data_IF_029821195982
#
_entry.id   IF_029821195982
#
_cell.length_a   1.000
_cell.length_b   1.000
_cell.length_c   1.000
_cell.angle_alpha   90.00
_cell.angle_beta   90.00
_cell.angle_gamma   90.00
#
_symmetry.space_group_name_H-M   'P 1'
#
loop_
_entity.id
_entity.type
_entity.pdbx_description
1 polymer ?
#
# COMPACT_ATOMS: atom_id res chain seq x y z
N UNK A 1 13.05 17.84 29.62
CA UNK A 1 12.91 16.54 28.89
C UNK A 1 12.55 16.60 27.94
N UNK A 2 13.71 16.52 26.58
CA UNK A 2 13.80 17.19 25.78
C UNK A 2 13.03 15.69 24.56
N UNK A 3 11.96 15.80 24.15
CA UNK A 3 11.24 14.68 23.31
C UNK A 3 12.04 15.20 22.20
N UNK A 4 12.97 13.65 22.17
CA UNK A 4 13.08 13.52 20.85
C UNK A 4 12.14 13.92 19.44
N UNK A 5 12.05 14.49 18.72
CA UNK A 5 11.00 14.81 17.52
C UNK A 5 11.67 13.98 16.67
N UNK A 6 11.34 12.12 16.72
CA UNK A 6 11.18 11.25 16.22
C UNK A 6 10.51 11.03 14.72
N UNK A 7 9.67 11.88 14.70
CA UNK A 7 8.61 12.15 13.53
C UNK A 7 8.96 12.00 12.52
N UNK A 8 8.26 11.57 11.28
CA UNK A 8 8.85 11.20 9.73
C UNK A 8 8.84 12.97 8.96
N UNK A 9 9.75 13.17 8.43
CA UNK A 9 8.65 14.60 7.68
C UNK A 9 8.05 14.23 6.32
N UNK A 10 7.48 14.94 6.08
CA UNK A 10 5.88 14.78 5.17
C UNK A 10 6.81 14.62 3.74
N UNK A 11 6.85 13.39 3.33
CA UNK A 11 7.63 12.97 2.00
C UNK A 11 7.18 13.47 0.65
N UNK A 12 6.50 14.60 0.64
CA UNK A 12 5.94 15.35 -0.45
C UNK A 12 6.91 16.78 -0.30
N UNK A 13 7.16 17.35 1.05
CA UNK A 13 7.56 19.20 1.07
C UNK A 13 8.54 19.06 2.11
N UNK A 14 8.77 17.60 2.88
CA UNK A 14 9.80 17.69 3.91
C UNK A 14 9.67 18.46 5.34
N UNK A 15 7.80 18.96 5.48
CA UNK A 15 7.51 19.70 6.65
C UNK A 15 7.79 18.33 7.72
N UNK A 16 7.92 19.44 8.50
CA UNK A 16 7.67 18.45 10.01
C UNK A 16 6.45 19.04 10.76
N UNK A 17 5.88 19.99 10.26
CA UNK A 17 4.36 20.34 10.70
C UNK A 17 3.21 19.58 10.47
N UNK A 18 2.22 18.85 11.45
CA UNK A 18 1.81 17.86 10.49
C UNK A 18 0.34 17.68 11.83
N UNK A 19 -0.67 16.84 11.84
CA UNK A 19 -1.57 16.47 12.77
C UNK A 19 -1.69 15.15 12.36
N UNK A 20 -1.73 14.58 13.52
CA UNK A 20 -2.73 13.12 13.47
C UNK A 20 -4.67 13.02 13.11
N UNK A 21 -4.55 12.28 11.79
CA UNK A 21 -5.78 12.28 11.89
C UNK A 21 -6.15 10.60 12.31
N UNK A 22 -5.55 9.94 12.25
CA UNK A 22 -6.02 8.45 12.68
C UNK A 22 -4.88 7.51 13.25
N UNK A 23 -4.99 6.66 13.97
CA UNK A 23 -3.86 5.33 13.77
C UNK A 23 -4.66 4.40 12.90
N UNK A 24 -3.64 4.08 12.55
CA UNK A 24 -3.21 2.78 11.48
C UNK A 24 -2.91 1.10 12.09
N UNK A 25 -2.09 1.45 12.47
CA UNK A 25 -1.42 0.29 13.32
C UNK A 25 -0.91 0.63 14.37
N UNK A 26 -1.53 -0.39 15.45
CA UNK A 26 -0.97 -0.13 17.09
C UNK A 26 0.42 -0.75 17.40
N UNK A 27 0.68 -1.50 16.40
CA UNK A 27 2.24 -2.55 16.66
C UNK A 27 2.39 -3.04 15.48
N UNK A 28 3.49 -2.31 14.65
CA UNK A 28 4.05 -2.54 13.16
C UNK A 28 4.83 -3.74 12.80
N UNK A 29 4.83 -4.58 14.03
CA UNK A 29 5.67 -5.70 14.41
C UNK A 29 5.01 -7.06 13.09
N UNK A 30 3.47 -6.76 12.85
CA UNK A 30 2.63 -7.01 12.05
C UNK A 30 3.10 -7.27 10.72
N UNK A 31 3.86 -6.69 10.50
CA UNK A 31 4.70 -6.29 8.58
C UNK A 31 6.14 -7.15 9.12
N UNK A 32 6.77 -7.29 10.38
CA UNK A 32 7.91 -8.17 10.53
C UNK A 32 8.67 -7.95 11.58
N UNK A 33 9.16 -8.93 12.32
CA UNK A 33 9.95 -8.53 13.76
C UNK A 33 10.82 -7.49 13.30
N UNK A 34 11.55 -6.96 12.66
CA UNK A 34 12.69 -6.22 12.67
C UNK A 34 11.69 -4.46 12.62
N UNK A 35 10.77 -4.64 12.21
CA UNK A 35 9.93 -3.35 12.39
C UNK A 35 9.66 -3.01 13.93
N UNK A 36 9.44 -1.55 14.51
CA UNK A 36 9.56 -0.99 15.39
C UNK A 36 7.76 -1.26 16.09
N UNK A 37 8.12 -1.88 17.67
CA UNK A 37 6.54 -2.00 18.67
C UNK A 37 6.27 -1.21 18.38
N UNK A 38 6.01 -0.06 17.89
CA UNK A 38 5.33 1.73 18.34
C UNK A 38 3.77 1.52 17.49
N UNK A 39 3.07 2.26 17.58
CA UNK A 39 1.78 2.89 16.98
C UNK A 39 2.61 3.28 15.77
N UNK A 40 2.08 3.17 14.23
CA UNK A 40 1.71 4.37 12.60
C UNK A 40 0.31 4.70 12.72
N UNK A 41 0.76 6.28 12.27
CA UNK A 41 -0.69 7.32 12.71
C UNK A 41 -0.61 7.37 10.52
N UNK A 42 -2.32 7.64 10.05
CA UNK A 42 -2.00 8.91 8.88
C UNK A 42 -1.92 10.00 9.47
N UNK A 43 -0.90 10.76 9.09
CA UNK A 43 -1.08 12.52 9.50
C UNK A 43 -1.11 12.94 8.03
N UNK A 44 -2.18 14.48 8.18
CA UNK A 44 -2.05 15.75 7.39
C UNK A 44 -1.31 16.39 7.63
N UNK A 45 -0.11 16.82 6.52
CA UNK A 45 1.08 17.58 6.75
C UNK A 45 0.58 19.35 6.72
N UNK A 46 0.49 19.88 8.08
CA UNK A 46 0.23 21.50 7.92
C UNK A 46 0.76 22.01 6.73
N UNK A 47 1.82 22.15 5.87
CA UNK A 47 1.86 23.09 4.74
C UNK A 47 1.59 22.83 3.65
N UNK A 48 1.51 21.55 3.26
CA UNK A 48 1.18 21.45 1.74
C UNK A 48 -0.29 20.41 1.63
N UNK A 49 -0.74 19.78 2.62
CA UNK A 49 -2.15 19.24 2.43
C UNK A 49 -2.13 17.94 2.52
N UNK A 50 -0.67 17.21 1.89
CA UNK A 50 -0.38 15.64 1.86
C UNK A 50 -0.89 14.85 3.19
N UNK A 51 -1.31 13.76 3.03
CA UNK A 51 -1.99 12.48 4.13
C UNK A 51 -1.10 11.14 3.82
N UNK A 52 0.23 10.96 4.74
CA UNK A 52 1.29 9.78 4.93
C UNK A 52 1.16 9.45 6.10
N UNK A 53 1.71 8.46 5.96
CA UNK A 53 2.12 7.33 7.36
C UNK A 53 3.16 7.93 7.82
N UNK A 54 2.62 8.72 9.38
CA UNK A 54 3.76 9.22 10.45
C UNK A 54 4.53 7.91 11.16
N UNK A 55 5.30 7.37 10.96
CA UNK A 55 5.86 6.19 11.78
C UNK A 55 8.00 6.38 11.82
N UNK A 56 7.73 5.46 13.40
CA UNK A 56 9.74 5.36 13.25
C UNK A 56 10.40 4.32 12.61
N UNK A 57 9.60 3.56 12.05
CA UNK A 57 9.92 2.77 10.89
C UNK A 57 10.71 3.37 9.57
N UNK A 58 11.99 2.66 9.63
CA UNK A 58 13.39 3.09 8.50
C UNK A 58 13.02 2.88 6.90
N UNK A 59 13.43 3.67 6.25
CA UNK A 59 13.82 2.49 4.71
C UNK A 59 13.53 1.22 5.08
N UNK A 60 15.49 0.71 5.76
CA UNK A 60 15.36 -0.75 5.33
C UNK A 60 14.64 -1.32 6.34
N UNK A 61 13.26 -1.20 7.33
CA UNK A 61 12.38 -1.72 7.59
C UNK A 61 11.14 -2.05 6.30
N UNK A 62 11.39 -1.18 5.52
CA UNK A 62 10.01 -1.64 4.33
C UNK A 62 10.87 -2.55 3.43
N UNK A 63 12.60 -2.22 3.66
CA UNK A 63 13.32 -2.62 2.16
C UNK A 63 13.31 -4.44 2.43
N UNK A 64 13.54 -4.72 3.96
CA UNK A 64 13.76 -6.20 4.39
C UNK A 64 12.01 -6.66 4.08
N UNK A 65 10.93 -5.63 4.07
CA UNK A 65 9.94 -6.61 4.24
C UNK A 65 9.71 -6.60 2.25
N UNK A 66 10.09 -6.36 2.04
CA UNK A 66 9.54 -5.96 0.04
C UNK A 66 10.57 -7.21 -0.42
N UNK A 67 11.56 -7.42 -0.10
CA UNK A 67 12.69 -8.31 -0.13
C UNK A 67 12.22 -10.29 0.43
N UNK A 68 11.46 -10.06 1.15
CA UNK A 68 11.23 -11.38 1.88
C UNK A 68 9.85 -11.54 1.92
N UNK A 69 8.61 -10.68 2.36
CA UNK A 69 7.50 -11.01 2.70
C UNK A 69 6.69 -10.70 1.34
N UNK A 70 7.10 -9.64 0.44
CA UNK A 70 6.29 -9.12 -0.23
C UNK A 70 6.13 -10.11 -1.90
N UNK A 71 5.23 -10.74 -1.42
CA UNK A 71 5.00 -11.22 -3.18
C UNK A 71 3.64 -11.12 -3.98
N UNK A 72 5.11 -10.51 -4.97
CA UNK A 72 3.45 -9.85 -6.91
C UNK A 72 2.76 -11.51 -6.68
N UNK A 73 1.64 -11.39 -7.13
CA UNK A 73 1.07 -12.43 -7.89
C UNK A 73 0.59 -11.35 -9.33
N UNK A 74 0.99 -12.43 -10.23
CA UNK A 74 0.59 -12.23 -11.56
C UNK A 74 -1.13 -11.22 -12.21
N UNK A 75 -0.75 -10.43 -12.57
CA UNK A 75 -2.17 -9.81 -12.76
C UNK A 75 -3.47 -10.60 -13.72
N UNK A 76 -2.35 -11.21 -14.37
CA UNK A 76 -3.37 -12.08 -15.57
C UNK A 76 -3.78 -13.75 -14.51
N UNK A 77 -3.14 -13.62 -13.31
CA UNK A 77 -3.73 -15.08 -12.66
C UNK A 77 -4.79 -14.57 -11.38
N UNK A 78 -4.34 -13.39 -10.87
CA UNK A 78 -5.35 -12.41 -10.33
C UNK A 78 -6.78 -11.91 -11.00
N UNK A 79 -6.83 -11.56 -12.33
CA UNK A 79 -7.37 -10.77 -12.91
C UNK A 79 -8.13 -11.64 -14.46
N UNK A 80 -7.42 -12.33 -15.02
CA UNK A 80 -7.16 -12.94 -16.80
C UNK A 80 -6.92 -12.05 -17.11
N UNK A 81 -6.12 -12.56 -18.54
CA UNK A 81 -5.44 -11.93 -19.54
C UNK A 81 -5.91 -10.64 -19.96
N UNK A 82 -7.36 -10.88 -20.32
CA UNK A 82 -8.26 -10.17 -20.94
C UNK A 82 -8.25 -8.16 -20.30
N UNK A 83 -8.23 -8.12 -18.99
CA UNK A 83 -8.45 -7.64 -18.16
C UNK A 83 -7.48 -6.98 -17.75
N UNK A 84 -6.48 -7.50 -17.52
CA UNK A 84 -4.39 -7.45 -17.64
C UNK A 84 -4.27 -6.66 -18.86
N UNK A 85 -4.57 -7.19 -20.32
CA UNK A 85 -4.47 -6.87 -21.45
C UNK A 85 -4.96 -4.95 -21.30
N UNK A 86 -6.26 -5.30 -21.53
CA UNK A 86 -6.99 -3.88 -21.03
C UNK A 86 -5.82 -2.46 -20.34
N UNK A 87 -5.99 -3.25 -18.81
CA UNK A 87 -5.03 -2.61 -18.01
C UNK A 87 -3.62 -1.91 -18.87
N UNK A 88 -2.69 -2.76 -18.78
CA UNK A 88 -1.38 -2.24 -19.71
C UNK A 88 -1.82 -1.79 -20.80
N UNK A 89 -2.81 -1.57 -21.96
CA UNK A 89 -3.16 -0.72 -22.78
C UNK A 89 -3.18 0.60 -22.25
N UNK A 90 -4.07 0.73 -21.75
CA UNK A 90 -4.11 2.16 -20.96
C UNK A 90 -2.89 2.98 -20.37
N UNK A 91 -1.96 2.21 -19.46
CA UNK A 91 -0.30 2.59 -19.50
C UNK A 91 0.04 3.23 -20.73
N UNK A 92 -0.04 2.04 -21.35
CA UNK A 92 1.04 2.22 -22.96
C UNK A 92 0.06 3.33 -23.37
N UNK A 93 -1.23 3.16 -23.45
CA UNK A 93 -1.49 4.29 -24.61
C UNK A 93 -1.22 5.77 -24.15
N UNK A 94 -1.35 5.67 -22.62
CA UNK A 94 -0.86 7.24 -21.62
C UNK A 94 0.64 7.41 -22.57
N UNK A 95 1.73 6.29 -22.64
CA UNK A 95 3.27 7.10 -22.61
C UNK A 95 3.60 6.92 -23.91
N UNK A 96 3.29 5.87 -24.99
CA UNK A 96 3.27 6.03 -26.43
C UNK A 96 3.18 7.41 -26.68
N UNK A 97 2.57 8.67 -26.66
CA UNK A 97 3.30 9.50 -27.51
C UNK A 97 4.43 10.02 -27.18
N UNK A 98 5.43 9.88 -26.24
CA UNK A 98 6.25 10.34 -25.63
C UNK A 98 7.32 9.35 -25.67
N UNK A 99 7.38 7.93 -26.51
CA UNK A 99 8.43 7.03 -26.97
C UNK A 99 8.20 6.52 -28.45
N UNK A 100 9.59 6.19 -28.36
CA UNK A 100 9.88 5.11 -29.93
C UNK A 100 10.17 4.12 -29.62
N UNK A 101 10.20 2.79 -30.73
CA UNK A 101 10.92 1.68 -31.16
C UNK A 101 11.83 1.35 -30.37
N UNK A 102 13.40 2.82 -30.25
CA UNK A 102 14.64 3.08 -29.90
C UNK A 102 14.35 3.80 -28.29
N UNK A 103 13.39 3.77 -27.45
CA UNK A 103 13.33 4.17 -26.38
C UNK A 103 13.54 3.90 -25.30
N UNK A 104 14.55 4.15 -24.52
CA UNK A 104 14.99 3.15 -23.26
C UNK A 104 13.59 3.09 -22.13
N UNK A 105 13.35 2.03 -21.81
CA UNK A 105 12.38 2.23 -21.18
C UNK A 105 12.86 1.66 -19.62
N UNK A 106 12.64 2.16 -18.59
CA UNK A 106 12.70 2.02 -17.14
C UNK A 106 11.68 1.43 -16.35
N UNK A 107 11.35 -0.37 -16.14
CA UNK A 107 10.24 -0.34 -15.48
C UNK A 107 10.35 -0.50 -14.09
N UNK A 108 10.18 0.37 -12.46
CA UNK A 108 10.63 0.93 -11.54
C UNK A 108 9.51 0.06 -10.82
N UNK A 109 9.65 -0.68 -9.73
CA UNK A 109 8.58 -1.83 -8.85
C UNK A 109 8.25 -2.76 -9.49
N UNK A 110 8.88 -3.31 -10.86
CA UNK A 110 8.41 -4.06 -12.08
C UNK A 110 7.58 -5.50 -11.36
N UNK A 111 7.65 -5.52 -10.39
CA UNK A 111 7.13 -7.13 -9.97
C UNK A 111 7.77 -7.81 -10.50
N UNK A 112 6.38 -8.80 -11.11
CA UNK A 112 6.77 -10.23 -11.67
C UNK A 112 7.40 -9.49 -13.22
N UNK A 113 7.39 -8.57 -13.45
CA UNK A 113 7.75 -7.99 -14.72
C UNK A 113 6.26 -8.17 -16.20
N UNK A 114 5.55 -8.43 -15.52
CA UNK A 114 4.29 -8.77 -16.30
C UNK A 114 4.22 -7.62 -17.58
N UNK A 115 4.48 -5.83 -16.68
CA UNK A 115 4.48 -5.04 -18.15
C UNK A 115 5.21 -4.98 -18.86
N UNK A 116 6.53 -4.81 -18.41
CA UNK A 116 7.59 -5.28 -19.07
C UNK A 116 7.50 -6.43 -20.49
N UNK A 117 7.46 -7.17 -20.20
CA UNK A 117 6.34 -8.57 -21.35
C UNK A 117 5.13 -7.95 -22.42
N UNK A 118 4.86 -7.43 -21.50
CA UNK A 118 3.42 -6.65 -22.18
C UNK A 118 3.85 -5.84 -23.53
N UNK A 119 5.12 -5.00 -22.97
CA UNK A 119 5.24 -3.74 -23.69
C UNK A 119 6.82 -4.49 -24.24
N UNK A 120 7.31 -5.27 -24.06
CA UNK A 120 8.01 -6.25 -25.07
C UNK A 120 7.27 -6.83 -26.64
N UNK A 121 5.89 -7.13 -25.90
CA UNK A 121 5.08 -7.98 -26.85
C UNK A 121 4.62 -7.01 -28.04
N UNK A 122 4.71 -5.85 -27.75
CA UNK A 122 4.26 -4.05 -28.47
C UNK A 122 5.43 -4.11 -29.26
N UNK A 123 6.67 -4.46 -29.15
CA UNK A 123 7.80 -4.39 -30.42
C UNK A 123 8.87 -3.46 -29.42
N UNK A 124 8.87 -3.30 -28.12
CA UNK A 124 9.65 -2.32 -27.58
C UNK A 124 10.62 -3.29 -27.10
N UNK A 125 12.30 -2.88 -27.35
CA UNK A 125 13.04 -3.91 -27.68
C UNK A 125 14.08 -3.69 -25.79
N UNK A 126 13.88 -2.28 -25.62
CA UNK A 126 14.93 -1.78 -24.88
C UNK A 126 14.42 -1.59 -23.49
N UNK A 127 14.03 -2.52 -23.00
CA UNK A 127 13.21 -2.17 -21.52
C UNK A 127 13.95 -2.88 -20.36
N UNK A 128 14.21 -2.46 -19.32
CA UNK A 128 14.93 -2.40 -18.04
C UNK A 128 14.28 -2.71 -16.85
N UNK A 129 13.36 -4.27 -16.25
CA UNK A 129 12.89 -4.07 -15.25
C UNK A 129 13.47 -4.40 -13.81
N UNK A 130 12.80 -3.35 -13.06
CA UNK A 130 13.68 -3.20 -11.63
C UNK A 130 12.93 -3.53 -10.65
N UNK A 131 13.18 -4.25 -9.65
CA UNK A 131 12.18 -4.62 -8.17
C UNK A 131 13.48 -5.35 -6.99
N UNK A 132 13.19 -4.78 -5.81
CA UNK A 132 13.80 -5.06 -5.09
C UNK A 132 13.53 -6.32 -4.49
N UNK A 133 12.97 -7.22 -4.67
CA UNK A 133 12.56 -8.76 -4.41
C UNK A 133 13.41 -9.15 -5.47
N UNK A 134 14.57 -10.35 -4.76
CA UNK A 134 14.67 -11.29 -5.72
C UNK A 134 13.75 -12.16 -6.47
N UNK A 135 13.39 -12.31 -5.29
CA UNK A 135 12.16 -13.81 -6.10
C UNK A 135 11.16 -13.11 -7.05
N UNK A 136 10.87 -11.96 -6.72
CA UNK A 136 10.13 -11.30 -8.12
C UNK A 136 11.02 -11.25 -9.53
N UNK A 137 11.86 -11.02 -9.13
CA UNK A 137 13.48 -11.04 -10.37
C UNK A 137 13.51 -11.99 -10.70
N UNK A 138 13.40 -12.87 -10.38
CA UNK A 138 13.70 -14.56 -11.01
C UNK A 138 12.64 -14.49 -11.75
N UNK A 139 11.73 -14.75 -11.19
CA UNK A 139 10.00 -14.62 -12.42
C UNK A 139 10.00 -14.46 -13.17
N UNK A 140 10.49 -12.39 -12.88
CA UNK A 140 10.61 -11.91 -14.42
C UNK A 140 11.48 -12.30 -15.44
N UNK A 141 12.74 -13.09 -15.47
CA UNK A 141 13.45 -13.73 -15.81
C UNK A 141 13.43 -14.76 -16.42
N UNK A 142 12.31 -15.81 -15.80
CA UNK A 142 11.83 -16.65 -16.01
C UNK A 142 10.55 -16.15 -17.16
N UNK A 143 9.67 -15.34 -16.95
CA UNK A 143 9.43 -14.92 -18.22
C UNK A 143 10.08 -14.08 -19.36
N UNK A 144 11.29 -14.49 -19.89
CA UNK A 144 12.10 -13.49 -20.76
C UNK A 144 12.67 -11.93 -20.55
N UNK A 145 12.01 -11.49 -19.43
CA UNK A 145 12.35 -9.95 -19.15
C UNK A 145 13.62 -9.74 -18.30
N UNK A 146 14.48 -8.61 -19.24
CA UNK A 146 15.49 -8.09 -18.98
C UNK A 146 15.02 -7.62 -17.51
N UNK A 147 15.45 -7.83 -16.63
CA UNK A 147 15.29 -7.98 -15.02
C UNK A 147 16.53 -7.74 -14.07
N UNK A 148 16.04 -7.10 -13.43
CA UNK A 148 17.03 -6.78 -12.59
C UNK A 148 16.86 -6.53 -10.33
N UNK A 149 17.96 -6.38 -9.81
CA UNK A 149 17.72 -6.67 -8.74
C UNK A 149 18.06 -5.04 -8.05
N UNK A 150 17.08 -4.33 -7.35
CA UNK A 150 17.68 -3.05 -7.47
C UNK A 150 16.11 -2.07 -6.45
N UNK A 151 16.70 -0.80 -5.76
CA UNK A 151 15.73 -0.06 -4.77
C UNK A 151 15.89 1.13 -5.92
N UNK A 152 14.69 1.98 -5.92
CA UNK A 152 14.49 3.23 -6.44
C UNK A 152 15.28 4.35 -5.13
N UNK A 153 15.04 3.68 -4.01
CA UNK A 153 15.13 4.55 -2.97
C UNK A 153 16.72 4.69 -2.40
N UNK A 154 17.55 3.58 -2.62
CA UNK A 154 18.91 2.93 -2.02
C UNK A 154 19.81 4.44 -2.52
N UNK A 155 20.80 4.78 -1.61
CA UNK A 155 21.97 5.73 -1.12
C UNK A 155 23.32 5.03 -2.10
N UNK A 156 23.84 5.94 -2.98
CA UNK A 156 24.39 5.33 -3.52
C UNK A 156 24.65 5.35 -5.27
N UNK A 157 23.36 5.26 -6.29
CA UNK A 157 22.75 4.57 -7.11
C UNK A 157 22.18 3.25 -6.83
N UNK A 158 21.00 2.88 -7.53
CA UNK A 158 20.83 1.50 -7.13
C UNK A 158 20.34 0.52 -8.79
N UNK A 159 21.27 1.14 -10.10
CA UNK A 159 20.87 0.45 -10.99
C UNK A 159 22.71 0.75 -10.84
N UNK A 160 23.27 -1.19 -11.21
CA UNK A 160 24.71 -0.89 -11.68
C UNK A 160 24.66 -0.33 -13.17
N UNK A 161 24.43 0.65 -13.90
CA UNK A 161 24.31 1.31 -14.59
C UNK A 161 24.52 2.69 -14.80
N UNK A 162 25.85 3.12 -14.45
CA UNK A 162 26.43 4.51 -14.17
C UNK A 162 26.19 5.17 -15.63
N UNK A 163 25.74 6.10 -15.68
CA UNK A 163 25.62 7.31 -17.37
C UNK A 163 24.72 7.15 -17.91
N UNK A 164 23.79 6.03 -17.78
CA UNK A 164 22.74 5.62 -18.41
C UNK A 164 21.18 6.22 -18.24
N UNK A 165 20.50 6.95 -19.59
CA UNK A 165 19.76 7.43 -18.92
C UNK A 165 18.16 6.78 -19.84
N UNK A 166 17.26 7.58 -19.21
CA UNK A 166 15.64 6.65 -19.61
C UNK A 166 14.99 8.10 -19.99
N UNK A 167 14.15 7.61 -21.52
CA UNK A 167 13.37 8.15 -22.33
C UNK A 167 12.05 7.80 -21.46
N UNK A 168 11.92 6.94 -21.10
CA UNK A 168 10.30 6.45 -20.09
C UNK A 168 10.65 5.78 -18.85
N UNK A 169 10.06 6.61 -17.75
CA UNK A 169 10.39 5.52 -16.07
C UNK A 169 9.11 5.84 -15.66
N UNK A 170 8.94 4.26 -15.17
CA UNK A 170 7.48 4.06 -14.63
C UNK A 170 7.51 3.34 -13.45
N UNK A 171 6.42 4.07 -12.57
CA UNK A 171 6.28 3.76 -11.28
C UNK A 171 4.82 3.32 -11.40
N UNK A 172 4.23 2.08 -11.68
CA UNK A 172 3.13 1.33 -11.14
C UNK A 172 2.39 0.84 -10.18
N UNK A 173 1.86 1.45 -9.01
CA UNK A 173 2.03 1.54 -7.45
C UNK A 173 3.07 0.66 -7.29
N UNK A 174 3.72 1.89 -6.91
CA UNK A 174 5.36 1.86 -6.27
C UNK A 174 5.42 3.19 -5.53
N UNK A 175 5.27 3.97 -5.82
CA UNK A 175 5.55 5.17 -4.90
C UNK A 175 5.31 5.61 -4.21
N UNK A 176 3.75 5.08 -3.57
CA UNK A 176 3.26 5.03 -2.31
C UNK A 176 3.42 4.13 -1.64
N UNK A 177 4.61 3.38 -1.87
CA UNK A 177 5.16 2.47 -0.93
C UNK A 177 6.75 2.66 -0.60
N UNK A 178 7.14 3.79 -1.39
CA UNK A 178 8.47 4.14 -1.01
C UNK A 178 8.37 5.50 0.34
N UNK A 179 9.29 4.75 1.59
CA UNK A 179 9.29 5.55 2.84
C UNK A 179 10.40 6.48 2.41
N UNK A 180 11.51 6.69 1.86
CA UNK A 180 12.18 7.67 1.44
C UNK A 180 12.16 7.98 -0.01
N UNK A 181 11.01 9.14 -0.05
CA UNK A 181 10.46 9.74 -1.34
C UNK A 181 11.68 10.59 -1.66
N UNK A 182 12.13 11.09 -1.11
CA UNK A 182 13.31 12.07 -1.65
C UNK A 182 14.49 11.71 -1.93
N UNK A 183 15.09 10.65 -1.51
CA UNK A 183 15.84 10.06 -2.27
C UNK A 183 15.43 9.09 -3.70
N UNK A 184 14.44 8.49 -3.42
CA UNK A 184 14.44 7.80 -5.27
C UNK A 184 13.67 8.91 -6.10
N UNK A 185 13.19 10.09 -5.98
CA UNK A 185 12.93 11.24 -6.84
C UNK A 185 13.90 11.55 -7.08
N UNK A 186 15.19 12.00 -6.13
CA UNK A 186 16.31 12.16 -6.84
C UNK A 186 17.22 11.49 -7.82
N UNK A 187 16.88 10.17 -6.91
CA UNK A 187 17.89 8.82 -8.16
C UNK A 187 16.96 8.62 -9.64
N UNK A 188 15.54 8.85 -9.71
CA UNK A 188 14.83 9.05 -10.50
C UNK A 188 15.35 10.18 -11.71
N UNK A 189 15.35 11.62 -10.87
CA UNK A 189 15.89 12.62 -11.64
C UNK A 189 17.30 12.77 -12.21
N UNK A 190 18.01 12.01 -11.88
CA UNK A 190 19.59 11.61 -12.56
C UNK A 190 19.26 10.71 -13.31
N UNK A 191 18.55 9.96 -13.37
CA UNK A 191 18.83 8.59 -14.54
C UNK A 191 17.65 9.38 -15.37
N UNK A 192 16.97 10.40 -15.38
CA UNK A 192 16.23 10.56 -16.88
C UNK A 192 16.32 11.10 -17.64
N UNK A 193 15.80 10.71 -19.14
CA UNK A 193 17.10 11.45 -19.93
C UNK A 193 16.05 12.98 -20.14
N UNK A 194 17.14 14.17 -20.78
CA UNK A 194 16.49 15.41 -20.72
C UNK A 194 15.19 15.47 -21.48
N UNK A 195 14.42 14.77 -22.36
CA UNK A 195 13.33 14.63 -23.13
C UNK A 195 12.25 13.61 -22.49
N UNK A 196 13.16 12.77 -21.30
CA UNK A 196 12.55 11.78 -21.23
C UNK A 196 10.77 11.84 -20.07
N UNK A 197 10.07 11.15 -20.03
CA UNK A 197 9.66 11.04 -19.28
C UNK A 197 9.07 10.48 -18.01
N UNK A 198 8.58 10.58 -16.95
CA UNK A 198 8.50 9.84 -15.63
C UNK A 198 6.69 9.44 -15.61
N UNK A 199 6.52 8.37 -15.62
CA UNK A 199 5.00 8.37 -15.31
C UNK A 199 4.94 7.69 -13.87
N UNK A 200 3.92 7.91 -13.48
CA UNK A 200 3.52 7.88 -12.06
C UNK A 200 2.19 7.43 -11.57
N UNK A 201 1.76 5.99 -11.79
CA UNK A 201 0.40 5.66 -11.17
C UNK A 201 -0.08 5.13 -9.99
N UNK A 202 -0.59 5.75 -9.30
CA UNK A 202 -1.29 5.18 -7.93
C UNK A 202 -2.66 5.55 -7.58
N UNK A 203 -3.20 4.47 -6.25
CA UNK A 203 -4.92 4.72 -6.19
C UNK A 203 -5.10 6.33 -5.87
N UNK A 204 -6.00 6.13 -5.92
CA UNK A 204 -6.84 7.82 -6.29
C UNK A 204 -7.41 7.80 -5.14
N UNK A 205 -6.63 8.63 -3.97
CA UNK A 205 -7.21 9.05 -2.74
C UNK A 205 -8.63 9.59 -3.05
N UNK A 206 -9.18 10.39 -3.65
CA UNK A 206 -10.01 11.07 -4.23
C UNK A 206 -11.11 10.73 -4.56
N UNK A 207 -11.37 8.61 -4.18
CA UNK A 207 -11.83 8.07 -5.08
C UNK A 207 -12.03 6.95 -3.86
N UNK A 208 -11.49 6.54 -2.78
CA UNK A 208 -11.58 5.76 -1.65
C UNK A 208 -12.69 5.57 -1.08
N UNK A 209 -13.84 6.16 -0.64
CA UNK A 209 -15.06 5.94 -0.42
C UNK A 209 -16.40 5.60 -1.29
N UNK A 210 -16.00 6.17 -2.97
CA UNK A 210 -16.72 6.05 -4.07
C UNK A 210 -16.90 4.17 -3.94
N UNK A 211 -15.55 3.93 -3.73
CA UNK A 211 -15.72 2.10 -4.00
C UNK A 211 -15.90 1.70 -3.08
N UNK A 212 -16.59 0.25 -3.54
CA UNK A 212 -16.87 -0.93 -2.34
C UNK A 212 -16.21 -1.62 -2.45
N UNK A 213 -15.38 -1.71 -1.32
CA UNK A 213 -14.12 -2.45 -0.74
C UNK A 213 -14.31 -2.88 0.50
N UNK A 214 -13.77 -4.31 1.22
CA UNK A 214 -13.58 -4.19 2.32
C UNK A 214 -13.06 -2.81 3.56
N UNK A 215 -13.39 -2.57 4.50
CA UNK A 215 -13.18 -1.17 5.55
C UNK A 215 -12.03 -1.15 5.15
N UNK A 216 -11.52 -0.29 5.57
CA UNK A 216 -9.98 0.33 5.61
C UNK A 216 -8.81 -0.40 4.60
N UNK A 217 -9.28 -1.03 3.32
CA UNK A 217 -8.86 -1.36 2.39
C UNK A 217 -7.53 -0.84 1.81
N UNK A 218 -7.72 0.73 1.36
CA UNK A 218 -6.83 1.61 0.93
C UNK A 218 -5.89 1.82 2.28
N UNK A 219 -5.84 1.94 3.55
CA UNK A 219 -5.14 2.09 4.41
C UNK A 219 -3.91 0.85 4.83
N UNK A 220 -3.78 0.31 3.93
CA UNK A 220 -2.76 -0.54 4.19
C UNK A 220 -1.42 -0.08 4.99
N UNK A 221 -0.58 -0.72 5.89
CA UNK A 221 0.67 -0.42 6.00
C UNK A 221 1.40 -0.11 4.82
N UNK A 222 1.48 -0.76 3.64
CA UNK A 222 2.14 -0.33 2.75
C UNK A 222 2.06 0.92 2.16
N UNK A 223 0.76 1.38 2.41
CA UNK A 223 0.42 2.97 1.56
C UNK A 223 0.75 3.80 2.21
N UNK A 224 2.03 4.03 2.22
CA UNK A 224 2.57 5.20 3.14
C UNK A 224 2.30 6.57 2.35
N UNK A 225 1.95 6.90 1.14
CA UNK A 225 1.42 7.96 1.15
C UNK A 225 -0.33 8.60 0.48
N UNK A 226 -0.85 9.33 0.62
CA UNK A 226 -2.14 8.99 -0.15
C UNK A 226 -2.37 9.85 -1.26
N UNK A 227 -2.29 9.92 -2.15
CA UNK A 227 -2.31 10.64 -3.34
C UNK A 227 -3.78 11.14 -4.16
N UNK A 228 -3.43 12.41 -4.19
CA UNK A 228 -4.66 13.11 -5.06
C UNK A 228 -3.91 13.88 -6.61
N UNK A 229 -4.86 14.32 -7.35
CA UNK A 229 -4.01 15.38 -8.34
C UNK A 229 -3.33 16.51 -7.91
N UNK A 230 -3.85 16.85 -6.45
CA UNK A 230 -3.01 17.97 -6.09
C UNK A 230 -1.53 17.32 -5.55
N UNK A 231 -1.60 16.47 -4.48
CA UNK A 231 -0.69 15.55 -4.29
C UNK A 231 0.59 15.53 -5.34
N UNK A 232 0.22 14.76 -6.13
CA UNK A 232 1.09 14.78 -7.25
C UNK A 232 1.65 16.04 -8.13
N UNK A 233 0.94 17.19 -8.01
CA UNK A 233 1.39 18.71 -8.32
C UNK A 233 2.20 19.20 -7.22
N UNK A 234 2.10 18.33 -6.01
CA UNK A 234 3.16 18.93 -4.59
C UNK A 234 4.45 18.44 -4.90
N UNK A 235 4.50 17.01 -5.90
CA UNK A 235 5.49 16.44 -5.70
C UNK A 235 6.16 16.75 -6.76
N UNK A 236 5.40 17.27 -8.06
CA UNK A 236 6.70 17.88 -8.93
C UNK A 236 7.02 19.29 -9.10
N UNK A 237 6.24 20.27 -8.04
CA UNK A 237 6.61 21.54 -7.37
C UNK A 237 8.00 20.99 -6.47
N UNK A 238 7.97 19.91 -5.57
CA UNK A 238 9.34 19.75 -4.53
C UNK A 238 10.67 19.06 -5.36
N UNK A 239 10.29 18.21 -5.85
CA UNK A 239 11.34 17.44 -7.23
C UNK A 239 11.68 18.24 -8.16
N UNK A 240 11.34 19.42 -8.62
CA UNK A 240 11.64 20.15 -9.85
C UNK A 240 11.21 19.53 -11.22
N UNK A 241 10.37 18.83 -11.16
CA UNK A 241 9.50 18.16 -12.30
C UNK A 241 8.21 18.82 -12.79
N UNK A 242 7.95 18.77 -13.96
CA UNK A 242 6.77 19.62 -14.56
C UNK A 242 5.92 18.68 -14.80
N UNK A 243 4.81 18.08 -14.13
CA UNK A 243 3.44 17.55 -14.39
C UNK A 243 2.81 18.17 -15.51
N UNK A 244 2.62 17.06 -16.70
CA UNK A 244 2.09 17.80 -18.46
C UNK A 244 0.57 17.29 -18.68
N UNK A 245 0.16 15.85 -17.45
CA UNK A 245 -0.83 15.48 -17.48
C UNK A 245 -1.06 14.83 -16.21
N UNK A 246 -2.30 14.70 -15.51
CA UNK A 246 -2.93 13.62 -14.83
C UNK A 246 -4.25 13.41 -15.79
N UNK A 247 -4.92 11.97 -15.00
CA UNK A 247 -5.84 10.99 -15.83
C UNK A 247 -6.56 9.78 -14.59
N UNK A 248 -7.54 10.16 -14.20
CA UNK A 248 -8.32 8.76 -13.57
C UNK A 248 -8.59 7.88 -14.04
N UNK A 249 -8.94 6.34 -13.80
CA UNK A 249 -9.38 5.57 -14.21
C UNK A 249 -9.65 4.00 -13.72
N UNK A 250 -10.45 3.17 -13.76
CA UNK A 250 -10.29 1.95 -13.01
C UNK A 250 -9.40 0.92 -12.96
N UNK A 251 -8.54 0.36 -12.37
CA UNK A 251 -7.59 -0.49 -12.58
C UNK A 251 -8.46 -1.65 -12.40
N UNK A 252 -7.99 -2.48 -13.37
CA UNK A 252 -8.78 -3.85 -13.85
C UNK A 252 -9.94 -4.13 -13.13
N UNK A 253 -11.02 -2.87 -13.28
CA UNK A 253 -12.55 -2.70 -13.14
C UNK A 253 -12.79 -2.99 -11.86
N UNK A 254 -12.04 -2.48 -10.87
CA UNK A 254 -12.03 -2.78 -9.19
C UNK A 254 -11.53 -1.12 -8.57
N UNK A 255 -11.20 -0.36 -8.97
CA UNK A 255 -10.82 0.79 -7.94
C UNK A 255 -10.17 2.11 -9.06
N UNK A 256 -10.35 2.99 -8.32
CA UNK A 256 -10.06 4.33 -9.37
C UNK A 256 -8.66 4.50 -9.15
N UNK A 257 -7.71 4.46 -10.26
CA UNK A 257 -5.99 4.94 -10.02
C UNK A 257 -5.91 6.20 -10.78
N UNK A 258 -4.83 7.33 -10.28
CA UNK A 258 -4.41 8.56 -10.87
C UNK A 258 -3.66 8.09 -11.59
N UNK A 259 -3.18 8.55 -12.83
CA UNK A 259 -1.33 8.64 -12.85
C UNK A 259 -1.36 10.26 -13.38
N UNK A 260 -0.03 10.78 -13.22
CA UNK A 260 0.58 11.78 -13.75
C UNK A 260 1.83 11.38 -14.81
N UNK A 261 2.06 12.46 -15.47
CA UNK A 261 2.94 12.36 -16.55
C UNK A 261 3.94 13.56 -16.39
N UNK A 262 5.26 13.21 -16.25
CA UNK A 262 6.45 14.29 -15.83
C UNK A 262 7.21 14.57 -16.44
N UNK A 263 8.12 15.76 -16.83
CA UNK A 263 9.38 16.03 -17.42
C UNK A 263 9.84 16.57 -16.22
N UNK A 264 11.20 16.66 -16.61
CA UNK A 264 12.46 17.36 -16.30
C UNK A 264 11.70 19.12 -15.56
N UNK A 265 11.67 19.62 -15.11
CA UNK A 265 11.42 20.81 -14.86
C UNK A 265 12.15 21.81 -14.07
N UNK A 266 11.45 22.36 -13.12
CA UNK A 266 12.14 23.05 -12.12
C UNK A 266 11.68 23.82 -10.78
N UNK A 267 12.44 23.71 -9.53
CA UNK A 267 11.89 23.40 -8.47
C UNK A 267 10.69 24.65 -7.90
N UNK A 268 9.01 24.43 -7.50
CA UNK A 268 8.12 25.94 -7.67
C UNK A 268 8.02 25.55 -5.71
N UNK A 269 7.41 26.71 -5.31
CA UNK A 269 6.77 26.29 -4.04
C UNK A 269 5.86 25.54 -3.90
N UNK A 270 5.20 24.89 -2.74
CA UNK A 270 4.01 23.85 -2.68
C UNK A 270 3.26 25.11 -1.98
N UNK A 271 2.12 24.18 -2.50
CA UNK A 271 0.67 25.18 -1.57
C UNK A 271 -0.02 23.95 -0.70
N UNK A 272 -0.74 24.63 -0.24
CA UNK A 272 -1.65 23.92 1.11
C UNK A 272 -3.01 23.17 -0.10
N UNK A 273 -3.40 22.12 -0.35
CA UNK A 273 -4.38 21.33 -0.21
C UNK A 273 -5.24 20.96 0.23
N UNK A 274 -6.34 20.50 -0.03
CA UNK A 274 -7.72 20.25 1.07
C UNK A 274 -8.14 19.26 0.74
N UNK A 275 -8.12 18.56 -0.41
CA UNK A 275 -9.01 17.74 -1.18
C UNK A 275 -8.46 16.33 -0.97
N UNK A 276 -7.18 15.65 -0.72
CA UNK A 276 -6.60 14.78 0.34
C UNK A 276 -7.20 14.70 1.30
N UNK A 277 -6.88 15.01 2.65
CA UNK A 277 -7.63 15.49 3.65
C UNK A 277 -8.77 15.34 3.58
N UNK A 278 -9.49 15.56 3.03
CA UNK A 278 -11.35 15.84 2.78
C UNK A 278 -11.78 14.24 2.54
N UNK A 279 -10.79 13.64 1.52
CA UNK A 279 -11.27 12.29 0.74
C UNK A 279 -10.86 11.71 1.87
N UNK A 280 -9.72 11.76 2.34
CA UNK A 280 -9.20 10.64 3.92
C UNK A 280 -10.42 10.32 4.60
N UNK A 281 -10.93 11.47 5.34
CA UNK A 281 -11.72 11.71 6.39
C UNK A 281 -13.58 11.21 5.81
N UNK A 282 -13.79 11.12 4.52
CA UNK A 282 -14.65 10.71 4.49
C UNK A 282 -14.95 9.09 4.03
N UNK A 283 -13.52 8.77 3.66
CA UNK A 283 -13.03 7.21 3.62
C UNK A 283 -13.55 6.57 4.95
N UNK A 284 -12.87 7.44 6.15
CA UNK A 284 -12.52 6.96 7.36
C UNK A 284 -14.35 6.55 7.85
N UNK A 285 -14.97 7.40 7.21
CA UNK A 285 -16.32 7.50 7.63
C UNK A 285 -16.97 6.55 6.98
N UNK A 286 -16.84 6.40 5.92
CA UNK A 286 -17.89 5.16 5.19
C UNK A 286 -16.98 3.98 5.69
N UNK A 287 -15.74 3.85 6.01
CA UNK A 287 -15.66 2.47 6.89
C UNK A 287 -16.39 2.24 8.17
N UNK A 288 -16.14 3.60 8.80
CA UNK A 288 -16.47 3.27 10.27
C UNK A 288 -18.46 2.80 10.09
N UNK A 289 -19.24 3.56 9.37
CA UNK A 289 -20.49 3.69 8.99
C UNK A 289 -20.82 2.00 8.22
N UNK A 290 -20.19 1.40 7.61
CA UNK A 290 -20.05 0.01 7.42
C UNK A 290 -20.18 -1.06 8.44
N UNK A 291 -18.85 -0.73 9.16
CA UNK A 291 -18.88 -1.50 10.39
C UNK A 291 -19.54 -1.40 11.54
N UNK A 292 -20.34 -0.43 11.89
CA UNK A 292 -21.01 -0.12 12.78
C UNK A 292 -22.53 -0.66 13.19
N UNK A 293 -23.15 -1.25 12.28
CA UNK A 293 -24.00 -2.00 12.89
C UNK A 293 -23.73 -3.21 12.80
N UNK A 294 -22.78 -4.01 12.82
CA UNK A 294 -22.23 -5.16 12.97
C UNK A 294 -21.17 -5.09 14.31
N UNK A 295 -20.33 -4.20 14.59
CA UNK A 295 -19.87 -3.78 15.87
C UNK A 295 -21.24 -3.38 17.15
N UNK A 296 -22.05 -2.55 16.85
CA UNK A 296 -22.59 -2.32 17.73
C UNK A 296 -23.85 -3.54 17.97
N UNK A 297 -23.65 -4.43 17.63
CA UNK A 297 -24.32 -5.55 17.65
C UNK A 297 -24.51 -6.77 18.76
N UNK A 298 -22.54 -6.51 18.34
CA UNK A 298 -21.73 -7.32 19.02
C UNK A 298 -21.54 -6.76 20.25
N UNK A 299 -21.56 -5.34 20.31
CA UNK A 299 -21.66 -4.37 21.67
C UNK A 299 -22.48 -4.48 22.74
N UNK A 300 -23.72 -4.82 22.14
CA UNK A 300 -24.87 -4.98 23.00
C UNK A 300 -25.36 -6.68 23.47
N UNK A 301 -24.91 -7.35 22.38
CA UNK A 301 -24.85 -9.15 22.87
C UNK A 301 -24.54 -9.58 24.09
N UNK A 302 -23.04 -8.73 24.35
CA UNK A 302 -21.70 -8.86 25.38
C UNK A 302 -21.38 -10.27 25.29
N UNK A 303 -21.38 -11.18 23.90
CA UNK A 303 -20.99 -12.11 23.53
C UNK A 303 -18.99 -12.13 24.13
N UNK A 304 -18.83 -13.28 24.62
CA UNK A 304 -17.42 -13.31 24.43
C UNK A 304 -17.15 -13.64 23.16
N UNK A 305 -16.27 -12.64 22.35
CA UNK A 305 -15.42 -12.63 21.29
C UNK A 305 -13.78 -13.15 20.63
N UNK A 306 -13.61 -13.93 19.98
CA UNK A 306 -12.58 -14.04 19.27
C UNK A 306 -12.51 -13.61 17.78
N UNK A 307 -11.55 -13.23 17.99
CA UNK A 307 -10.85 -11.98 16.72
C UNK A 307 -10.12 -13.50 15.74
N UNK A 308 -10.70 -13.51 14.35
CA UNK A 308 -9.71 -14.38 13.49
C UNK A 308 -9.21 -13.86 12.54
N UNK A 309 -8.18 -14.08 11.95
CA UNK A 309 -7.60 -13.56 11.03
C UNK A 309 -7.15 -12.05 11.41
N UNK A 310 -5.88 -11.94 12.29
CA UNK A 310 -4.86 -10.94 12.72
C UNK A 310 -3.82 -10.56 11.58
N UNK A 311 -4.17 -9.90 10.41
CA UNK A 311 -2.83 -9.70 9.46
C UNK A 311 -2.65 -8.01 9.15
N UNK A 312 -1.37 -7.82 8.42
CA UNK A 312 -1.19 -6.73 8.30
C UNK A 312 -2.56 -6.00 7.26
N UNK A 313 -3.43 -6.30 6.97
CA UNK A 313 -4.75 -5.55 6.27
C UNK A 313 -5.74 -5.59 7.58
N UNK A 314 -5.69 -6.09 8.57
CA UNK A 314 -7.10 -5.95 9.82
C UNK A 314 -7.01 -5.91 10.62
N UNK A 315 -5.49 -5.62 11.45
CA UNK A 315 -4.95 -5.45 12.38
C UNK A 315 -5.17 -3.86 12.33
N UNK A 316 -5.21 -3.37 11.41
CA UNK A 316 -6.01 -1.74 11.57
C UNK A 316 -7.58 -1.91 12.05
N UNK A 317 -8.82 -2.81 12.19
CA UNK A 317 -9.75 -2.67 12.58
C UNK A 317 -9.42 -2.94 14.01
N UNK A 318 -8.64 -3.58 14.86
CA UNK A 318 -8.21 -3.23 16.42
C UNK A 318 -8.68 -2.04 17.25
N UNK A 319 -7.97 -1.23 15.90
CA UNK A 319 -8.05 0.13 16.65
C UNK A 319 -9.51 0.73 17.10
N UNK A 320 -10.09 0.69 18.04
CA UNK A 320 -11.17 1.38 18.60
C UNK A 320 -11.97 0.88 18.44
N UNK A 321 -12.50 -0.22 17.35
CA UNK A 321 -13.73 -0.81 16.87
C UNK A 321 -14.38 -1.72 17.69
N UNK A 322 -13.29 -2.20 18.51
CA UNK A 322 -13.76 -3.15 19.77
C UNK A 322 -13.84 -3.23 20.85
N UNK A 323 -13.20 -2.07 21.19
CA UNK A 323 -12.75 -1.62 22.27
C UNK A 323 -14.29 -1.89 23.79
N UNK A 324 -15.37 -1.90 23.04
CA UNK A 324 -16.47 -1.95 23.96
C UNK A 324 -17.22 -3.34 23.68
N UNK A 325 -16.31 -4.12 23.10
CA UNK A 325 -17.08 -6.20 22.99
C UNK A 325 -15.88 -5.89 24.46
N UNK A 326 -16.58 -7.65 24.41
CA UNK A 326 -16.33 -8.46 25.09
C UNK A 326 -14.90 -9.47 24.19
N UNK A 327 -14.19 -9.12 24.15
CA UNK A 327 -13.28 -9.36 23.09
C UNK A 327 -11.94 -10.16 24.45
N UNK A 328 -11.93 -11.89 23.83
CA UNK A 328 -10.59 -12.74 25.03
C UNK A 328 -9.93 -12.88 23.91
N UNK A 329 -9.89 -13.15 23.11
CA UNK A 329 -8.91 -13.71 21.99
C UNK A 329 -8.84 -13.14 20.65
N UNK A 330 -7.21 -13.05 20.22
CA UNK A 330 -7.02 -12.61 19.30
C UNK A 330 -6.07 -13.88 18.46
N UNK A 331 -6.65 -14.13 17.07
CA UNK A 331 -6.46 -15.85 16.13
C UNK A 331 -5.88 -15.57 14.74
N UNK A 332 -4.84 -15.92 14.66
CA UNK A 332 -3.84 -15.79 13.11
C UNK A 332 -3.43 -17.27 12.63
N UNK A 333 -3.72 -17.65 11.93
CA UNK A 333 -2.86 -19.31 11.28
C UNK A 333 -1.44 -19.04 11.26
N UNK A 334 -1.08 -17.66 11.19
CA UNK A 334 0.64 -17.69 10.75
C UNK A 334 1.37 -17.67 11.61
N UNK A 335 2.05 -18.71 12.07
CA UNK A 335 2.83 -18.35 13.28
C UNK A 335 3.68 -17.18 13.40
N UNK A 336 4.19 -16.60 12.21
CA UNK A 336 5.30 -15.37 12.21
C UNK A 336 4.26 -14.24 12.87
N UNK A 337 3.01 -14.43 13.44
CA UNK A 337 2.22 -13.20 14.00
C UNK A 337 1.62 -13.57 15.33
N UNK A 338 1.78 -14.81 15.23
CA UNK A 338 1.73 -15.95 17.02
C UNK A 338 2.65 -15.10 18.14
N UNK A 339 2.45 -14.32 19.00
CA UNK A 339 3.54 -13.48 19.97
C UNK A 339 3.23 -12.00 19.68
N UNK A 340 2.76 -11.57 18.72
CA UNK A 340 2.76 -10.08 18.59
C UNK A 340 1.21 -9.73 19.27
N UNK A 341 1.52 -8.55 20.08
CA UNK A 341 0.37 -8.37 21.37
C UNK A 341 -0.46 -6.89 20.85
N UNK A 342 -1.70 -6.67 20.80
CA UNK A 342 -2.36 -5.23 20.29
C UNK A 342 -3.15 -5.04 21.88
N UNK A 343 -3.50 -3.85 21.45
CA UNK A 343 -4.67 -2.92 22.48
C UNK A 343 -6.11 -3.02 22.14
N UNK A 344 -7.13 -4.13 22.62
CA UNK A 344 -8.29 -3.76 22.48
C UNK A 344 -9.37 -3.79 23.81
N UNK A 345 -9.69 -2.62 24.03
CA UNK A 345 -10.86 -2.38 25.29
C UNK A 345 -9.76 -2.13 26.36
N UNK A 346 -8.56 -1.33 26.45
CA UNK A 346 -7.92 -1.46 27.51
C UNK A 346 -7.13 -2.36 27.95
N UNK A 347 -7.30 -4.01 27.16
CA UNK A 347 -6.27 -5.25 27.77
C UNK A 347 -5.36 -5.40 26.11
N UNK A 348 -4.01 -5.94 27.10
CA UNK A 348 -3.32 -6.67 25.97
C UNK A 348 -3.49 -7.30 25.43
N UNK A 349 -3.80 -7.97 24.22
CA UNK A 349 -3.88 -9.30 23.36
C UNK A 349 -3.15 -9.53 22.97
N UNK A 350 -2.31 -10.69 22.77
CA UNK A 350 -1.56 -11.50 21.76
C UNK A 350 -2.19 -12.23 20.91
N UNK A 351 -1.49 -12.55 19.97
CA UNK A 351 -2.34 -13.46 18.76
C UNK A 351 -1.95 -14.55 19.30
N UNK A 352 -2.36 -15.26 19.30
CA UNK A 352 -2.60 -16.94 19.25
C UNK A 352 -2.80 -18.32 18.32
N UNK A 353 -2.50 -18.96 18.57
CA UNK A 353 -2.86 -20.08 17.46
C UNK A 353 -4.31 -20.69 17.18
N UNK A 354 -4.82 -21.03 16.09
CA UNK A 354 -5.86 -21.75 16.13
C UNK A 354 -6.22 -22.79 17.51
N UNK A 355 -5.63 -23.44 17.55
CA UNK A 355 -5.38 -24.73 18.67
C UNK A 355 -5.36 -23.85 20.07
N UNK A 356 -5.99 -23.34 20.57
CA UNK A 356 -5.88 -22.19 21.58
C UNK A 356 -7.21 -22.56 21.64
N UNK A 357 -8.14 -22.26 20.95
CA UNK A 357 -9.49 -22.21 21.38
C UNK A 357 -10.31 -23.15 21.97
N UNK A 358 -10.24 -22.55 23.16
CA UNK A 358 -11.15 -23.76 24.33
C UNK A 358 -12.41 -23.39 24.76
N UNK A 359 -13.07 -21.85 24.43
CA UNK A 359 -14.36 -21.54 24.32
C UNK A 359 -15.22 -21.81 23.35
N UNK A 360 -16.41 -22.98 23.62
CA UNK A 360 -17.14 -23.35 22.62
C UNK A 360 -18.56 -22.24 22.53
N UNK A 361 -18.53 -21.72 23.44
CA UNK A 361 -19.27 -20.36 23.66
C UNK A 361 -18.98 -18.92 23.21
N UNK A 362 -18.27 -19.01 23.06
CA UNK A 362 -17.89 -18.33 22.15
C UNK A 362 -17.96 -17.89 20.80
N UNK A 363 -18.89 -16.29 20.01
CA UNK A 363 -18.48 -15.79 18.62
C UNK A 363 -17.09 -15.84 18.37
N UNK A 364 -16.95 -16.56 16.94
CA UNK A 364 -15.76 -16.02 16.39
C UNK A 364 -15.97 -15.05 15.53
N UNK A 365 -14.95 -13.82 14.86
CA UNK A 365 -15.29 -12.64 14.23
C UNK A 365 -14.22 -13.39 13.29
N UNK A 366 -14.61 -13.33 11.83
CA UNK A 366 -13.66 -13.43 10.51
C UNK A 366 -13.39 -12.15 10.10
N UNK A 367 -12.42 -11.69 10.83
CA UNK A 367 -12.05 -10.05 9.90
C UNK A 367 -11.53 -10.04 8.88
N UNK A 368 -10.69 -10.60 7.96
CA UNK A 368 -10.39 -10.76 6.92
C UNK A 368 -11.70 -11.26 5.72
N UNK A 369 -12.54 -10.10 5.26
CA UNK A 369 -13.61 -10.11 3.94
C UNK A 369 -12.89 -10.81 3.26
N UNK A 370 -12.36 -10.66 2.68
CA UNK A 370 -11.47 -11.36 1.27
C UNK A 370 -11.18 -13.06 1.49
N UNK A 371 -11.09 -13.15 2.45
CA UNK A 371 -10.00 -14.92 3.01
C UNK A 371 -11.69 -15.40 3.76
N UNK A 372 -12.36 -15.09 3.89
CA UNK A 372 -13.57 -15.25 4.63
C UNK A 372 -14.44 -16.83 4.65
N UNK A 373 -14.50 -17.40 3.49
CA UNK A 373 -14.66 -18.69 3.34
C UNK A 373 -13.61 -19.96 3.39
N UNK A 374 -12.19 -19.25 2.82
CA UNK A 374 -11.38 -20.22 3.32
C UNK A 374 -11.07 -20.18 5.07
N UNK A 375 -10.90 -19.26 5.37
CA UNK A 375 -10.67 -19.44 6.70
C UNK A 375 -12.35 -19.86 8.11
N UNK A 376 -13.29 -19.71 7.16
CA UNK A 376 -14.55 -20.61 7.53
C UNK A 376 -14.46 -21.88 7.13
N UNK A 377 -13.60 -22.64 6.12
CA UNK A 377 -13.72 -23.88 5.89
C UNK A 377 -12.57 -24.58 7.13
N UNK A 378 -11.47 -23.58 7.43
CA UNK A 378 -10.77 -24.28 8.37
C UNK A 378 -11.23 -24.13 9.96
N UNK A 379 -11.85 -22.98 10.39
CA UNK A 379 -12.46 -23.45 11.58
C UNK A 379 -13.38 -24.82 11.85
N UNK A 380 -13.95 -25.11 10.32
CA UNK A 380 -15.07 -25.90 10.95
C UNK A 380 -13.67 -27.42 10.61
N UNK A 381 -12.83 -27.12 10.01
CA UNK A 381 -11.65 -28.55 9.53
C UNK A 381 -11.49 -29.00 11.00
N UNK A 382 -11.13 -27.59 11.95
CA UNK A 382 -10.20 -28.01 13.02
C UNK A 382 -11.35 -28.06 13.98
N UNK A 383 -12.99 -28.53 13.91
CA UNK A 383 -13.93 -29.07 14.50
C UNK A 383 -14.15 -28.00 15.48
N UNK A 384 -14.46 -27.08 15.06
CA UNK A 384 -14.82 -25.90 16.18
C UNK A 384 -16.45 -25.35 15.85
N UNK A 385 -17.29 -25.86 16.82
CA UNK A 385 -18.86 -25.60 16.53
C UNK A 385 -19.46 -24.29 16.94
N UNK A 386 -18.15 -23.40 17.03
CA UNK A 386 -18.32 -21.61 17.66
C UNK A 386 -19.45 -20.74 16.42
N UNK A 387 -20.75 -20.41 16.61
CA UNK A 387 -21.21 -19.24 16.21
C UNK A 387 -20.10 -18.34 15.35
N UNK A 388 -20.51 -17.74 14.05
CA UNK A 388 -19.61 -17.03 13.21
C UNK A 388 -19.85 -16.05 12.74
N UNK A 389 -19.30 -15.01 12.70
CA UNK A 389 -19.67 -13.60 12.07
C UNK A 389 -18.83 -12.99 11.22
N UNK A 390 -19.21 -12.36 10.03
CA UNK A 390 -18.29 -11.82 9.29
C UNK A 390 -18.26 -9.97 9.02
N UNK A 391 -17.44 -9.52 8.74
CA UNK A 391 -17.59 -8.45 8.28
C UNK A 391 -18.03 -8.13 6.67
N UNK A 392 -18.37 -8.87 6.11
CA UNK A 392 -19.37 -8.51 4.95
C UNK A 392 -20.90 -7.85 5.23
N UNK A 393 -21.06 -7.23 4.21
CA UNK A 393 -22.07 -6.78 4.02
C UNK A 393 -23.15 -7.68 3.42
N UNK A 394 -24.02 -7.99 4.43
CA UNK A 394 -25.55 -8.40 4.00
C UNK A 394 -24.95 -10.18 4.21
N UNK A 395 -26.05 -11.14 4.79
CA UNK A 395 -26.36 -12.96 4.52
C UNK A 395 -26.31 -13.32 3.35
#
# INVERSE_FOLDING_TARGET
MTIFDDSRCCPICNSRAKTVLSEICGNLKIMGSHFPDVPSNNALCSDCGAVYVDTTASQDDFDRYYQSMAKTIRYSDAFGEAVTNEYFDRIFSAVEPYINSRSRILDLGCGVGEFSEFMAGKGYKNITAVDISATNITAARQAGVNASVGNAAATGGFLDMPGQKFDLIVFSHTVEHIMNMHQAMQNVKEILSENGVLFIEVPDASEYASVEMPPYFFFTYEHLIHFTTDTLQNLSNTFGLKLIQTKTYLKCDRYHVLYGIFRRGSSAPVYRETRTERAVREYETVCREHLKPIIEKLERDKEQLILWGIGASTAQLLNGNFDRCNVIKLIDSNPARQSIAFRVGGKSLTIEAPDTITDPGATIVVLPVMYRDSIIRQIRSDGLTNRIVTLASGN
#
